data_IF_199058950103
#
_entry.id   IF_199058950103
#
_cell.length_a   1.000
_cell.length_b   1.000
_cell.length_c   1.000
_cell.angle_alpha   90.00
_cell.angle_beta   90.00
_cell.angle_gamma   90.00
#
_symmetry.space_group_name_H-M   'P 1'
#
loop_
_entity.id
_entity.type
_entity.pdbx_description
1 polymer ?
#
# COMPACT_ATOMS: atom_id res chain seq x y z
N UNK A 1 7.33 -2.82 6.07
CA UNK A 1 5.35 -2.74 6.12
C UNK A 1 4.95 -2.95 5.10
N UNK A 2 4.02 -4.27 4.39
CA UNK A 2 3.33 -4.57 3.47
C UNK A 2 2.03 -4.04 2.99
N UNK A 3 2.14 -2.95 1.74
CA UNK A 3 0.76 -2.50 1.60
C UNK A 3 0.31 -2.73 0.38
N UNK A 4 -0.88 -2.66 -0.07
CA UNK A 4 -1.44 -3.15 -1.63
C UNK A 4 -2.03 -1.52 -2.11
N UNK A 5 -1.12 -1.27 -3.12
CA UNK A 5 -1.52 0.37 -3.66
C UNK A 5 -2.34 0.25 -4.64
N UNK A 6 -3.65 1.36 -4.28
CA UNK A 6 -4.91 1.72 -4.45
C UNK A 6 -4.75 2.54 -5.96
N UNK A 7 -3.89 3.46 -5.87
CA UNK A 7 -3.35 3.78 -7.31
C UNK A 7 -1.94 3.71 -7.79
N UNK A 8 -1.59 3.95 -9.13
CA UNK A 8 -0.33 4.16 -9.46
C UNK A 8 0.31 5.20 -9.19
N UNK A 9 1.86 4.70 -7.84
CA UNK A 9 2.33 6.13 -7.81
C UNK A 9 3.58 5.71 -8.54
N UNK A 10 3.83 6.78 -8.76
CA UNK A 10 5.50 7.03 -9.42
C UNK A 10 6.69 6.67 -8.31
N UNK A 11 7.65 5.18 -8.64
CA UNK A 11 8.75 5.22 -8.15
C UNK A 11 8.06 3.71 -7.27
N UNK A 12 7.05 3.40 -6.83
CA UNK A 12 6.68 2.51 -5.88
C UNK A 12 6.08 1.30 -6.87
N UNK A 13 4.99 1.61 -7.60
CA UNK A 13 4.47 0.40 -8.39
C UNK A 13 2.96 0.69 -8.84
N UNK A 14 2.34 -0.07 -9.88
CA UNK A 14 0.72 -0.22 -10.10
C UNK A 14 -0.02 -0.14 -9.21
N UNK A 15 -1.55 -0.07 -9.67
CA UNK A 15 -2.56 -0.37 -8.81
C UNK A 15 -2.58 -1.84 -8.38
N UNK A 16 -2.86 -1.98 -7.18
CA UNK A 16 -3.24 -3.49 -6.80
C UNK A 16 -1.81 -4.33 -6.48
N UNK A 17 -0.32 -3.60 -6.86
CA UNK A 17 0.87 -4.52 -6.41
C UNK A 17 0.98 -4.25 -4.71
N UNK A 18 1.57 -5.43 -4.07
CA UNK A 18 1.94 -5.40 -3.08
C UNK A 18 3.50 -4.89 -2.82
N UNK A 19 3.40 -3.98 -2.16
CA UNK A 19 5.10 -3.24 -1.59
C UNK A 19 5.32 -2.78 -0.33
N UNK A 20 6.92 -3.47 -0.04
CA UNK A 20 7.10 -3.15 0.93
C UNK A 20 7.80 -2.05 1.46
N UNK A 21 7.27 -1.23 2.38
CA UNK A 21 7.60 0.25 2.51
C UNK A 21 7.53 0.33 3.98
N UNK A 22 8.68 1.55 4.15
CA UNK A 22 8.91 2.14 5.48
C UNK A 22 7.69 2.27 6.23
N UNK A 23 7.21 2.22 7.20
CA UNK A 23 5.68 1.90 8.50
C UNK A 23 5.59 3.67 8.41
N UNK A 24 6.39 4.87 8.83
CA UNK A 24 6.25 5.78 8.50
C UNK A 24 5.53 6.54 7.29
N UNK A 25 5.93 5.93 6.17
CA UNK A 25 5.91 6.48 5.18
C UNK A 25 4.31 5.83 4.80
N UNK A 26 4.12 4.75 4.84
CA UNK A 26 2.74 4.17 4.97
C UNK A 26 1.95 4.78 5.90
N UNK A 27 1.79 4.80 7.18
CA UNK A 27 0.94 6.12 8.21
C UNK A 27 0.89 7.20 7.99
N UNK A 28 2.13 8.13 7.16
CA UNK A 28 2.01 9.53 7.04
C UNK A 28 1.30 9.86 5.98
N UNK A 29 1.97 8.94 4.87
CA UNK A 29 1.69 9.04 3.77
C UNK A 29 0.40 8.48 3.22
N UNK A 30 0.38 7.45 2.79
CA UNK A 30 -0.13 6.81 2.19
C UNK A 30 -1.63 5.91 2.72
N UNK A 31 -1.68 5.71 3.92
CA UNK A 31 -3.10 5.21 4.66
C UNK A 31 -4.25 6.75 4.80
N UNK A 32 -3.27 8.01 4.82
CA UNK A 32 -4.17 9.08 5.24
C UNK A 32 -4.66 9.51 3.83
N UNK A 33 -4.48 9.41 3.42
CA UNK A 33 -4.67 9.83 1.72
C UNK A 33 -5.24 8.91 1.06
N UNK A 34 -5.46 7.22 1.36
CA UNK A 34 -6.25 5.98 0.71
C UNK A 34 -5.60 5.74 -0.66
N UNK A 35 -4.18 5.97 -0.88
CA UNK A 35 -3.39 5.43 -1.60
C UNK A 35 -2.63 4.32 -1.67
N UNK A 36 -2.78 3.81 -0.76
CA UNK A 36 -2.52 2.07 -0.03
C UNK A 36 -3.47 1.49 0.73
N UNK A 37 -3.49 0.18 0.93
CA UNK A 37 -4.35 -0.49 2.07
C UNK A 37 -3.10 -1.31 2.50
N UNK A 38 -3.25 -1.29 4.32
CA UNK A 38 -2.57 -2.31 4.37
C UNK A 38 -2.43 -3.77 4.49
N UNK A 39 -1.87 -4.70 3.35
CA UNK A 39 -1.62 -5.70 3.28
C UNK A 39 -1.67 -6.72 4.31
N UNK A 40 -3.42 -7.00 4.63
CA UNK A 40 -3.69 -8.26 5.91
C UNK A 40 -3.77 -9.17 5.07
N UNK A 41 -3.95 -10.43 5.33
CA UNK A 41 -4.23 -11.79 5.44
C UNK A 41 -5.42 -12.01 4.50
N UNK A 42 -6.58 -10.75 5.07
CA UNK A 42 -8.08 -10.98 4.63
C UNK A 42 -7.83 -10.28 2.79
N UNK A 43 -7.36 -9.78 2.66
CA UNK A 43 -7.04 -8.86 1.48
C UNK A 43 -6.12 -9.67 0.03
N UNK A 44 -5.34 -10.76 0.81
CA UNK A 44 -4.56 -11.25 -0.12
C UNK A 44 -4.97 -12.69 -0.56
N UNK A 45 -6.71 -13.01 -0.42
CA UNK A 45 -7.36 -13.99 -0.24
C UNK A 45 -8.86 -14.18 -0.88
N UNK A 46 -8.65 -13.30 -1.92
CA UNK A 46 -9.85 -12.99 -2.46
C UNK A 46 -9.87 -13.88 -3.77
#
# INVERSE_FOLDING_TARGET
MKIVLLERINKLGQMGDIVDVRSGYARNFLLPFKKALRATKKILTF
#
